data_IF_237460374555
#
_entry.id   IF_237460374555
#
_cell.length_a   1.000
_cell.length_b   1.000
_cell.length_c   1.000
_cell.angle_alpha   90.00
_cell.angle_beta   90.00
_cell.angle_gamma   90.00
#
_symmetry.space_group_name_H-M   'P 1'
#
loop_
_entity.id
_entity.type
_entity.pdbx_description
1 polymer ?
#
# COMPACT_ATOMS: atom_id res chain seq x y z
N UNK A 1 -23.02 -4.21 22.89
CA UNK A 1 -23.51 -3.86 21.70
C UNK A 1 -22.36 -4.42 20.88
N UNK A 2 -22.50 -5.97 20.39
CA UNK A 2 -21.50 -6.06 19.19
C UNK A 2 -21.90 -5.26 17.90
N UNK A 3 -21.19 -4.55 17.62
CA UNK A 3 -21.27 -4.15 16.21
C UNK A 3 -20.85 -5.42 15.52
N UNK A 4 -21.78 -5.30 14.57
CA UNK A 4 -21.35 -6.46 13.30
C UNK A 4 -20.29 -5.89 12.62
N UNK A 5 -19.57 -6.71 12.38
CA UNK A 5 -18.52 -6.22 11.78
C UNK A 5 -18.44 -6.40 10.31
N UNK A 6 -18.84 -5.09 9.79
CA UNK A 6 -18.21 -4.78 8.26
C UNK A 6 -17.70 -5.80 7.08
N UNK A 7 -17.96 -6.50 6.09
CA UNK A 7 -16.96 -7.50 5.53
C UNK A 7 -16.46 -7.04 4.09
N UNK A 8 -17.65 -5.73 3.94
CA UNK A 8 -17.80 -5.32 2.35
C UNK A 8 -17.41 -3.49 2.73
N UNK A 9 -17.19 -3.41 1.48
CA UNK A 9 -17.13 -1.47 1.71
C UNK A 9 -18.61 -1.38 1.21
N UNK A 10 -19.30 -0.18 1.86
CA UNK A 10 -20.45 0.52 1.89
C UNK A 10 -20.27 1.98 1.26
N UNK A 11 -21.69 2.07 1.19
CA UNK A 11 -21.87 3.92 0.44
C UNK A 11 -21.43 3.80 -0.55
N UNK A 12 -20.58 5.39 -0.94
CA UNK A 12 -19.67 5.56 -2.19
C UNK A 12 -18.60 4.48 -2.53
N UNK A 13 -18.12 3.86 -1.62
CA UNK A 13 -17.31 2.66 -2.07
C UNK A 13 -17.55 1.57 -2.31
N UNK A 14 -18.90 1.27 -1.96
CA UNK A 14 -19.45 0.01 -2.02
C UNK A 14 -18.95 -1.08 -3.71
N UNK A 15 -18.17 -0.14 -4.64
CA UNK A 15 -17.69 -0.51 -5.68
C UNK A 15 -16.48 -0.94 -5.78
N UNK A 16 -15.73 -0.92 -4.68
CA UNK A 16 -14.24 -1.33 -4.68
C UNK A 16 -14.42 -2.82 -4.43
N UNK A 17 -13.70 -3.69 -5.08
CA UNK A 17 -13.30 -4.79 -4.69
C UNK A 17 -12.60 -5.79 -3.13
N UNK A 18 -11.51 -4.85 -3.11
CA UNK A 18 -10.88 -4.59 -2.14
C UNK A 18 -11.73 -4.13 -1.09
N UNK A 19 -11.85 -4.80 0.03
CA UNK A 19 -12.41 -4.06 1.89
C UNK A 19 -11.09 -2.99 2.12
N UNK A 20 -12.05 -1.83 2.24
CA UNK A 20 -10.97 -0.46 2.90
C UNK A 20 -10.26 -0.73 4.01
N UNK A 21 -10.12 -1.72 4.60
CA UNK A 21 -9.77 -2.22 6.32
C UNK A 21 -8.42 -2.58 6.89
N UNK A 22 -7.94 -2.35 7.63
CA UNK A 22 -6.71 -2.87 7.88
C UNK A 22 -6.30 -3.91 8.60
N UNK A 23 -7.30 -5.19 8.73
CA UNK A 23 -7.24 -6.39 8.77
C UNK A 23 -7.25 -7.00 7.39
N UNK A 24 -7.91 -6.66 6.37
CA UNK A 24 -7.81 -7.08 4.87
C UNK A 24 -6.46 -6.91 4.13
N UNK A 25 -6.05 -5.33 4.20
CA UNK A 25 -4.49 -4.71 4.20
C UNK A 25 -3.15 -6.06 4.68
N UNK A 26 -3.86 -6.37 5.69
CA UNK A 26 -2.47 -7.39 6.93
C UNK A 26 -2.80 -8.79 6.01
N UNK A 27 -4.18 -9.40 5.63
CA UNK A 27 -4.08 -9.94 5.56
C UNK A 27 -3.75 -10.32 4.16
N UNK A 28 -3.80 -9.54 2.95
CA UNK A 28 -3.35 -9.34 1.81
C UNK A 28 -1.64 -9.45 1.79
N UNK A 29 -0.86 -8.48 2.60
CA UNK A 29 0.52 -8.71 3.23
C UNK A 29 1.09 -9.98 3.36
N UNK A 30 0.15 -10.92 4.08
CA UNK A 30 0.36 -11.78 4.80
C UNK A 30 0.52 -13.42 3.74
N UNK A 31 -0.60 -13.33 2.83
CA UNK A 31 -1.09 -13.99 1.53
C UNK A 31 0.03 -14.11 0.68
N UNK A 32 0.32 -12.83 0.30
CA UNK A 32 1.68 -12.64 -0.84
C UNK A 32 2.96 -12.63 -0.33
N UNK A 33 3.18 -12.59 1.20
CA UNK A 33 4.60 -12.85 1.78
C UNK A 33 5.45 -11.31 1.87
N UNK A 34 4.68 -10.43 1.76
CA UNK A 34 5.41 -9.02 2.53
C UNK A 34 5.19 -8.75 3.58
N UNK A 35 6.35 -8.89 4.07
CA UNK A 35 6.72 -8.35 5.74
C UNK A 35 6.27 -6.98 6.01
N UNK A 36 5.56 -6.55 6.97
CA UNK A 36 4.89 -5.82 7.11
C UNK A 36 4.92 -5.14 8.51
N UNK A 37 6.14 -6.06 9.40
CA UNK A 37 6.67 -6.04 10.88
C UNK A 37 7.10 -4.69 11.23
N UNK A 38 6.34 -4.07 11.99
CA UNK A 38 7.27 -2.56 12.66
C UNK A 38 6.07 -1.57 11.35
N UNK A 39 5.47 -1.75 10.46
CA UNK A 39 5.01 -0.71 9.98
C UNK A 39 3.40 -0.26 10.64
N UNK A 40 3.36 0.94 9.94
CA UNK A 40 1.69 0.93 10.73
C UNK A 40 0.75 1.80 8.90
N UNK A 41 -0.24 1.40 9.18
CA UNK A 41 -1.22 1.52 8.14
C UNK A 41 -2.47 2.32 8.27
N UNK A 42 -2.49 3.73 7.64
CA UNK A 42 -4.06 4.19 7.65
C UNK A 42 -4.26 4.33 6.07
N UNK A 43 -5.64 3.89 6.45
CA UNK A 43 -6.37 3.92 5.24
C UNK A 43 -7.19 5.89 5.33
N UNK A 44 -7.00 6.38 3.87
CA UNK A 44 -7.40 7.67 3.78
C UNK A 44 -8.51 7.45 2.79
N UNK A 45 -10.04 7.24 3.45
CA UNK A 45 -11.40 7.01 2.77
C UNK A 45 -12.03 8.77 2.27
N UNK A 46 -11.66 8.69 0.91
CA UNK A 46 -12.49 10.00 0.68
C UNK A 46 -12.85 9.48 -1.29
N UNK A 47 -13.72 9.77 -1.49
CA UNK A 47 -13.83 9.88 -2.96
C UNK A 47 -13.52 10.63 -3.62
N UNK A 48 -12.97 11.55 -3.64
CA UNK A 48 -11.95 12.22 -4.64
C UNK A 48 -10.91 11.91 -4.53
N UNK A 49 -10.34 10.68 -4.12
CA UNK A 49 -9.03 10.14 -3.81
C UNK A 49 -8.94 8.94 -4.90
N UNK A 50 -10.70 8.92 -5.47
CA UNK A 50 -10.71 7.79 -6.67
C UNK A 50 -10.10 7.94 -7.89
N UNK A 51 -10.15 9.29 -7.98
CA UNK A 51 -9.88 9.41 -9.08
C UNK A 51 -7.85 10.02 -9.67
N UNK A 52 -7.00 10.39 -7.89
CA UNK A 52 -5.50 10.31 -7.84
C UNK A 52 -4.69 9.10 -8.80
N UNK A 53 -4.06 9.75 -9.44
CA UNK A 53 -2.83 8.79 -10.22
C UNK A 53 -1.89 7.88 -8.77
N UNK A 54 -1.76 8.71 -7.43
CA UNK A 54 -1.65 8.09 -6.22
C UNK A 54 -2.32 7.34 -5.34
N UNK A 55 -1.42 6.03 -5.47
CA UNK A 55 -1.89 5.25 -4.34
C UNK A 55 -1.81 4.81 -3.12
N UNK A 56 -0.65 5.62 -2.73
CA UNK A 56 -0.51 5.49 -1.65
C UNK A 56 0.91 6.36 -1.22
N UNK A 57 1.11 6.71 0.19
CA UNK A 57 2.35 7.71 0.48
C UNK A 57 3.21 7.05 1.33
N UNK A 58 4.48 6.82 1.69
CA UNK A 58 5.13 6.68 2.99
C UNK A 58 5.35 8.30 3.03
N UNK A 59 5.22 8.82 4.21
CA UNK A 59 5.50 10.21 5.34
C UNK A 59 7.38 9.97 5.87
N UNK A 60 7.47 10.85 5.13
CA UNK A 60 9.25 11.00 6.00
C UNK A 60 9.14 11.64 7.66
N UNK A 61 8.18 12.52 7.89
CA UNK A 61 7.33 13.01 9.10
C UNK A 61 7.31 11.49 10.20
N UNK A 62 6.57 10.55 10.04
CA UNK A 62 6.33 9.46 10.32
C UNK A 62 7.22 8.10 10.10
N UNK A 63 8.06 7.61 9.68
CA UNK A 63 8.99 7.14 9.38
C UNK A 63 8.23 5.44 9.76
N UNK A 64 7.60 4.75 8.89
CA UNK A 64 7.24 3.53 9.10
C UNK A 64 5.94 3.35 8.88
N UNK A 65 5.05 4.58 8.38
CA UNK A 65 3.76 4.91 8.68
C UNK A 65 2.93 5.01 6.73
N UNK A 66 2.49 4.13 6.73
CA UNK A 66 1.73 3.96 5.23
C UNK A 66 0.63 4.59 5.01
N UNK A 67 -0.35 5.78 4.36
CA UNK A 67 -0.95 6.08 4.54
C UNK A 67 -1.17 5.31 3.21
N UNK A 68 -2.51 4.31 3.16
CA UNK A 68 -3.21 3.86 1.75
C UNK A 68 -4.18 5.34 1.27
N UNK A 69 -4.52 5.19 -0.05
CA UNK A 69 -5.71 6.14 -0.84
C UNK A 69 -6.88 5.10 -0.91
N UNK A 70 -7.81 5.62 -0.95
CA UNK A 70 -8.99 4.85 -1.49
C UNK A 70 -8.69 4.33 -3.11
N UNK A 71 -8.09 4.43 -4.07
CA UNK A 71 -7.32 4.62 -5.70
C UNK A 71 -6.76 2.99 -4.98
N UNK A 72 -5.78 2.49 -4.06
CA UNK A 72 -5.40 1.63 -3.50
C UNK A 72 -5.94 0.35 -3.58
N UNK A 73 -7.48 0.67 -3.09
CA UNK A 73 -8.59 -0.56 -2.97
C UNK A 73 -9.20 -0.94 -4.79
N UNK A 74 -8.62 -0.87 -5.46
CA UNK A 74 -9.38 -0.96 -6.62
C UNK A 74 -9.48 -2.11 -7.39
N UNK A 75 -8.49 -2.69 -7.06
CA UNK A 75 -7.91 -4.23 -7.78
C UNK A 75 -7.28 -4.73 -6.07
N UNK A 76 -6.94 -5.93 -6.03
CA UNK A 76 -5.91 -7.25 -5.67
C UNK A 76 -4.33 -6.60 -5.96
N UNK A 77 -4.59 -5.96 -7.66
CA UNK A 77 -2.65 -6.05 -7.82
C UNK A 77 -2.54 -4.66 -7.53
N UNK A 78 -3.10 -3.57 -7.46
CA UNK A 78 -3.33 -2.09 -6.88
C UNK A 78 -2.90 -2.18 -5.60
N UNK A 79 -3.04 -2.87 -4.77
CA UNK A 79 -3.60 -2.90 -3.18
C UNK A 79 -1.45 -3.68 -3.16
N UNK A 80 -1.54 -4.55 -4.00
CA UNK A 80 -0.61 -5.28 -3.55
C UNK A 80 0.97 -3.94 -3.88
N UNK A 81 0.67 -3.43 -5.09
CA UNK A 81 1.99 -3.08 -5.45
C UNK A 81 2.28 -1.79 -4.45
N UNK A 82 0.87 -1.20 -4.14
CA UNK A 82 0.81 0.26 -3.52
C UNK A 82 1.45 -0.30 -1.94
N UNK A 83 1.02 -1.32 -1.53
CA UNK A 83 1.66 -1.66 -0.07
C UNK A 83 3.24 -2.36 -0.08
N UNK A 84 4.00 -2.54 -1.40
CA UNK A 84 5.17 -3.14 -1.86
C UNK A 84 5.90 -1.82 -1.61
N UNK A 85 5.51 -1.02 -3.02
CA UNK A 85 5.99 0.39 -2.88
C UNK A 85 6.23 1.07 -1.91
N UNK A 86 5.54 1.62 -0.63
CA UNK A 86 5.19 2.72 0.05
C UNK A 86 5.84 1.87 1.49
N UNK A 87 6.32 0.26 1.04
CA UNK A 87 7.25 -0.35 2.45
C UNK A 87 8.78 -0.10 2.08
N UNK A 88 8.99 0.01 0.49
CA UNK A 88 10.24 0.23 -0.06
C UNK A 88 10.25 1.83 0.37
N UNK A 89 9.73 2.47 0.62
CA UNK A 89 9.96 3.84 0.59
C UNK A 89 10.06 4.10 2.25
N UNK A 90 9.57 3.17 3.12
CA UNK A 90 9.35 3.46 4.66
C UNK A 90 10.89 2.88 4.74
N UNK A 91 11.16 1.86 3.85
CA UNK A 91 12.47 1.41 4.41
C UNK A 91 13.78 2.54 3.86
N UNK A 92 14.01 3.01 2.92
CA UNK A 92 14.64 3.97 2.24
C UNK A 92 14.49 5.11 3.62
N UNK A 93 13.82 5.62 4.06
CA UNK A 93 13.91 6.63 4.84
C UNK A 93 14.30 6.17 6.63
N UNK A 94 14.25 4.99 6.99
CA UNK A 94 15.00 4.40 7.89
C UNK A 94 16.50 4.47 7.74
N UNK A 95 16.75 4.24 6.32
CA UNK A 95 18.14 3.44 6.48
C UNK A 95 19.06 4.56 5.87
N UNK A 96 18.45 6.05 5.32
CA UNK A 96 19.24 6.85 4.66
C UNK A 96 18.93 7.91 5.56
N UNK A 97 17.89 8.37 6.21
CA UNK A 97 17.00 9.68 6.54
C UNK A 97 16.66 10.33 5.24
N UNK A 98 15.18 11.08 6.05
CA UNK A 98 14.27 12.01 5.41
C UNK A 98 15.18 12.89 4.56
N UNK A 99 15.92 13.58 4.72
CA UNK A 99 17.03 14.75 3.98
C UNK A 99 17.28 14.23 2.95
N UNK A 100 18.28 13.02 2.52
CA UNK A 100 19.00 12.75 1.54
C UNK A 100 18.02 11.87 0.51
N UNK A 101 17.10 10.87 1.51
CA UNK A 101 15.81 10.47 0.42
C UNK A 101 15.13 11.12 -0.57
N UNK A 102 15.11 12.65 0.09
CA UNK A 102 13.97 13.48 -0.60
C UNK A 102 15.30 14.29 -1.80
N UNK A 103 16.20 14.38 -1.25
CA UNK A 103 17.13 15.55 -2.31
C UNK A 103 17.96 14.29 -3.20
N UNK A 104 17.37 12.94 -3.38
CA UNK A 104 17.37 11.76 -4.29
C UNK A 104 16.31 11.84 -4.54
N UNK A 105 15.10 11.90 -4.42
CA UNK A 105 13.43 11.63 -4.71
C UNK A 105 13.49 10.46 -5.92
N UNK A 106 14.01 11.64 -7.16
CA UNK A 106 14.03 10.40 -8.29
C UNK A 106 14.87 8.51 -7.91
N UNK A 107 15.71 9.12 -8.06
CA UNK A 107 16.30 7.19 -7.42
C UNK A 107 15.51 7.09 -6.64
N UNK A 108 15.38 7.27 -5.53
CA UNK A 108 14.76 6.25 -4.49
C UNK A 108 12.74 5.76 -5.06
N UNK A 109 12.42 6.52 -5.63
CA UNK A 109 11.14 6.49 -6.55
C UNK A 109 11.52 5.14 -7.27
N UNK A 110 12.34 5.83 -8.70
CA UNK A 110 12.84 4.49 -9.58
C UNK A 110 13.26 3.50 -8.94
N UNK A 111 14.10 2.91 -7.78
CA UNK A 111 14.13 1.79 -6.81
C UNK A 111 12.57 1.23 -6.71
N UNK A 112 11.69 2.05 -5.94
CA UNK A 112 10.69 1.72 -5.63
C UNK A 112 10.27 0.89 -6.27
N UNK A 113 9.86 1.32 -7.74
CA UNK A 113 9.15 0.89 -8.81
C UNK A 113 9.35 -0.71 -9.55
N UNK A 114 11.15 -0.40 -8.96
CA UNK A 114 11.50 -1.64 -10.01
C UNK A 114 11.78 -2.75 -9.22
N UNK A 115 11.44 -2.60 -7.68
CA UNK A 115 11.54 -3.45 -6.92
C UNK A 115 9.74 -3.68 -6.97
N UNK A 116 8.69 -3.26 -6.62
CA UNK A 116 7.75 -3.65 -6.65
C UNK A 116 7.10 -4.67 -8.01
N UNK A 117 8.03 -3.69 -9.29
CA UNK A 117 7.56 -5.06 -10.34
C UNK A 117 7.98 -6.04 -10.57
N UNK A 118 9.27 -6.50 -10.06
CA UNK A 118 9.80 -7.44 -9.53
C UNK A 118 9.16 -8.64 -8.74
N UNK A 119 8.81 -7.61 -7.91
CA UNK A 119 7.65 -8.56 -6.57
C UNK A 119 6.51 -8.86 -7.35
N UNK A 120 5.83 -8.03 -8.24
CA UNK A 120 4.29 -8.64 -9.44
C UNK A 120 4.85 -9.65 -9.81
N UNK A 121 6.05 -8.89 -10.88
CA UNK A 121 6.17 -10.46 -11.60
C UNK A 121 6.65 -11.58 -11.01
N UNK A 122 7.08 -11.52 -10.17
CA UNK A 122 7.27 -13.10 -9.07
C UNK A 122 5.89 -13.70 -8.72
N UNK A 123 4.65 -12.54 -8.11
CA UNK A 123 3.33 -13.22 -7.84
C UNK A 123 2.93 -13.84 -8.81
N UNK A 124 2.71 -13.09 -10.17
CA UNK A 124 2.32 -13.56 -11.38
C UNK A 124 2.84 -15.02 -11.64
N UNK A 125 4.40 -15.31 -11.91
CA UNK A 125 4.93 -16.37 -11.95
C UNK A 125 4.35 -17.66 -10.74
N UNK A 126 4.00 -17.10 -9.81
CA UNK A 126 4.05 -18.38 -8.59
C UNK A 126 2.64 -18.11 -8.81
N UNK A 127 1.65 -17.78 -9.58
CA UNK A 127 0.45 -17.73 -9.69
C UNK A 127 -0.32 -17.42 -8.18
N UNK A 128 0.08 -16.79 -7.54
CA UNK A 128 -0.56 -16.18 -6.75
C UNK A 128 -1.24 -14.64 -6.70
N UNK A 129 -1.14 -14.22 -7.85
CA UNK A 129 -1.92 -13.22 -8.45
C UNK A 129 -1.81 -13.16 -9.78
N UNK A 130 -3.27 -13.16 -10.16
CA UNK A 130 -3.48 -13.78 -11.66
C UNK A 130 -3.96 -12.49 -12.55
#
# INVERSE_FOLDING_TARGET
NRVSRREKNVGEFSSLPEPMQKRHVLKVSKDVGIDVSGLTFKIQRSSHLLALPHCGIADGKQIGRIDLLSSAFKSREELIRTIYHEKIRAEQYRKYGVKYVQENRGRFEKEAYEAEEAFIRKLKKEGKLK
#
